data_IF_746805608770
#
_entry.id   IF_746805608770
#
_cell.length_a   1.000
_cell.length_b   1.000
_cell.length_c   1.000
_cell.angle_alpha   90.00
_cell.angle_beta   90.00
_cell.angle_gamma   90.00
#
_symmetry.space_group_name_H-M   'P 1'
#
loop_
_entity.id
_entity.type
_entity.pdbx_description
1 polymer ?
#
# COMPACT_ATOMS: atom_id res chain seq x y z
N UNK A 1 4.91 4.81 18.86
CA UNK A 1 3.73 4.18 18.19
C UNK A 1 4.05 3.18 18.10
N UNK A 2 3.40 2.18 18.14
CA UNK A 2 3.57 0.91 18.39
C UNK A 2 2.91 0.15 16.59
N UNK A 3 3.69 0.29 15.80
CA UNK A 3 3.71 -0.36 14.18
C UNK A 3 4.24 -1.81 14.08
N UNK A 4 3.40 -2.59 14.06
CA UNK A 4 4.20 -4.08 13.67
C UNK A 4 4.90 -3.55 12.78
N UNK A 5 6.29 -3.82 12.46
CA UNK A 5 7.13 -3.68 11.32
C UNK A 5 6.41 -5.05 11.10
N UNK A 6 6.03 -5.09 9.07
CA UNK A 6 5.80 -5.92 8.57
C UNK A 6 6.96 -5.81 7.54
N UNK A 7 8.06 -7.26 7.44
CA UNK A 7 8.91 -7.29 7.49
C UNK A 7 8.28 -7.79 5.19
N UNK A 8 8.60 -6.83 4.44
CA UNK A 8 8.22 -7.33 2.92
C UNK A 8 9.75 -6.64 2.03
N UNK A 9 9.72 -7.06 1.32
CA UNK A 9 10.25 -7.10 0.09
C UNK A 9 10.07 -6.67 -0.78
N UNK A 10 11.02 -6.04 -1.95
CA UNK A 10 10.64 -6.11 -3.71
C UNK A 10 10.09 -7.05 -4.07
N UNK A 11 8.96 -6.84 -4.68
CA UNK A 11 8.46 -8.49 -5.85
C UNK A 11 7.32 -8.39 -4.80
N UNK A 12 7.05 -8.36 -3.17
CA UNK A 12 6.16 -8.85 -2.80
C UNK A 12 4.96 -8.32 -3.34
N UNK A 13 3.22 -9.15 -3.18
CA UNK A 13 2.35 -8.31 -3.02
C UNK A 13 1.70 -8.27 -1.88
N UNK A 14 1.93 -6.33 -2.02
CA UNK A 14 1.30 -6.06 -0.89
C UNK A 14 -0.18 -5.51 -0.93
N UNK A 15 -0.90 -5.78 0.63
CA UNK A 15 -2.43 -5.26 0.21
C UNK A 15 -2.20 -4.41 1.84
N UNK A 16 -2.07 -2.95 1.01
CA UNK A 16 -2.13 -1.60 2.18
C UNK A 16 -3.45 -0.72 2.55
N UNK A 17 -3.83 -1.11 3.80
CA UNK A 17 -5.13 -0.21 3.70
C UNK A 17 -4.91 1.34 4.55
N UNK A 18 -5.55 2.23 4.01
CA UNK A 18 -5.11 3.45 4.32
C UNK A 18 -6.60 3.81 4.58
N UNK A 19 -6.34 4.72 5.80
CA UNK A 19 -6.93 6.07 5.92
C UNK A 19 -7.29 6.62 5.20
N UNK A 20 -8.92 6.86 5.10
CA UNK A 20 -9.11 8.01 4.77
C UNK A 20 -10.03 8.96 5.26
N UNK A 21 -9.67 10.32 5.28
CA UNK A 21 -10.96 11.24 5.82
C UNK A 21 -11.51 11.84 5.06
N UNK A 22 -12.98 11.65 5.10
CA UNK A 22 -13.76 12.54 4.06
C UNK A 22 -14.53 13.72 5.46
N UNK A 23 -14.79 15.03 4.83
CA UNK A 23 -15.08 15.76 5.49
C UNK A 23 -16.63 16.36 5.13
N UNK A 24 -17.46 16.18 5.63
CA UNK A 24 -18.89 17.11 4.88
C UNK A 24 -19.48 18.06 5.67
N UNK A 25 -20.00 18.82 4.73
CA UNK A 25 -20.95 19.88 5.98
C UNK A 25 -22.20 19.61 5.60
N UNK A 26 -22.88 19.89 6.89
CA UNK A 26 -24.25 19.10 7.09
C UNK A 26 -24.86 20.14 7.65
N UNK A 27 -26.14 20.82 6.83
CA UNK A 27 -27.14 21.89 7.44
C UNK A 27 -27.10 21.65 8.50
N UNK A 28 -27.41 22.64 9.67
CA UNK A 28 -28.22 22.60 11.41
C UNK A 28 -29.42 22.59 10.89
N UNK A 29 -29.72 23.10 12.11
CA UNK A 29 -31.57 22.81 12.53
C UNK A 29 -31.86 24.60 12.16
N UNK A 30 -30.77 25.52 12.17
CA UNK A 30 -31.43 26.87 11.83
C UNK A 30 -30.66 27.10 10.23
N UNK A 31 -31.78 27.87 9.10
CA UNK A 31 -30.83 28.24 7.71
C UNK A 31 -29.31 28.60 8.18
N UNK A 32 -29.02 29.35 8.71
CA UNK A 32 -27.22 29.72 9.08
C UNK A 32 -26.75 28.97 9.83
N UNK A 33 -27.03 27.21 10.32
CA UNK A 33 -26.09 26.67 11.30
C UNK A 33 -25.81 25.65 10.10
N UNK A 34 -24.25 25.41 10.15
CA UNK A 34 -23.40 24.22 9.19
C UNK A 34 -22.46 23.72 9.60
N UNK A 35 -22.65 22.60 10.26
CA UNK A 35 -21.80 22.07 11.02
C UNK A 35 -20.86 20.81 10.22
N UNK A 36 -19.43 20.67 10.70
CA UNK A 36 -18.42 19.94 9.82
C UNK A 36 -18.58 18.54 10.24
N UNK A 37 -19.08 17.37 9.83
CA UNK A 37 -18.63 15.87 9.88
C UNK A 37 -17.57 15.70 9.54
N UNK A 38 -17.17 14.43 10.20
CA UNK A 38 -15.93 13.90 9.68
C UNK A 38 -16.33 12.36 9.56
N UNK A 39 -16.07 11.82 8.47
CA UNK A 39 -16.14 10.13 8.22
C UNK A 39 -14.85 9.41 7.90
N UNK A 40 -14.70 8.92 8.70
CA UNK A 40 -13.33 8.19 8.78
C UNK A 40 -13.59 6.19 7.81
N UNK A 41 -12.72 6.37 6.41
CA UNK A 41 -13.21 5.09 5.63
C UNK A 41 -12.03 4.67 5.16
N UNK A 42 -11.71 3.22 5.59
CA UNK A 42 -10.52 2.10 4.85
C UNK A 42 -10.42 1.98 3.59
N UNK A 43 -9.55 2.68 2.91
CA UNK A 43 -9.36 2.58 1.20
C UNK A 43 -8.29 1.41 1.16
N UNK A 44 -8.44 0.10 0.43
CA UNK A 44 -7.40 -0.75 0.05
C UNK A 44 -6.42 -0.41 -0.85
N UNK A 45 -5.55 -0.46 -1.11
CA UNK A 45 -4.34 -0.65 -1.94
C UNK A 45 -3.64 -1.63 -2.35
N UNK A 46 -4.22 -2.24 -3.13
CA UNK A 46 -3.22 -4.00 -3.56
C UNK A 46 -2.74 -4.18 -4.77
N UNK A 47 -1.15 -4.00 -4.63
CA UNK A 47 -0.43 -3.64 -5.60
C UNK A 47 1.32 -4.60 -5.65
N UNK A 48 1.47 -4.94 -6.11
CA UNK A 48 3.49 -5.49 -6.48
C UNK A 48 4.29 -4.33 -5.98
N UNK A 49 5.24 -4.02 -4.72
CA UNK A 49 6.33 -3.44 -4.34
C UNK A 49 7.68 -3.70 -5.48
N UNK A 50 6.98 -2.33 -5.83
CA UNK A 50 8.60 -2.39 -7.05
C UNK A 50 9.75 -1.70 -6.50
N UNK A 51 9.94 -0.69 -5.52
CA UNK A 51 10.99 -0.70 -5.02
C UNK A 51 10.58 -0.06 -3.71
N UNK A 52 11.87 -0.04 -2.60
CA UNK A 52 12.00 0.40 -1.43
C UNK A 52 13.29 1.18 -1.26
N UNK A 53 13.00 2.57 -0.95
CA UNK A 53 14.11 3.70 -0.91
C UNK A 53 13.84 4.32 0.56
N UNK A 54 15.46 5.16 0.69
CA UNK A 54 15.51 5.34 2.26
C UNK A 54 15.74 4.73 3.53
N UNK A 55 16.12 4.98 4.96
CA UNK A 55 16.93 4.60 5.73
C UNK A 55 15.42 5.15 7.12
N UNK A 56 15.75 4.08 8.14
CA UNK A 56 14.93 3.64 9.49
C UNK A 56 13.64 5.09 9.18
N UNK A 57 13.43 6.09 9.65
CA UNK A 57 11.63 6.78 9.38
C UNK A 57 11.69 7.13 8.14
N UNK A 58 12.34 7.42 7.48
CA UNK A 58 12.21 7.90 5.98
C UNK A 58 12.48 6.75 5.08
N UNK A 59 12.09 5.59 5.23
CA UNK A 59 12.01 4.75 4.34
C UNK A 59 10.73 4.93 3.99
N UNK A 60 10.59 5.09 2.48
CA UNK A 60 9.54 4.65 1.51
C UNK A 60 9.84 3.47 0.43
N UNK A 61 8.09 3.01 0.38
CA UNK A 61 7.86 2.35 -0.99
C UNK A 61 6.98 2.46 -1.67
N UNK A 62 7.45 2.01 -3.08
CA UNK A 62 6.36 2.30 -4.16
C UNK A 62 5.50 0.85 -4.43
N UNK A 63 3.82 0.70 -4.20
CA UNK A 63 3.80 -0.36 -4.73
C UNK A 63 2.89 -0.06 -5.98
N UNK A 64 2.78 -0.47 -7.13
CA UNK A 64 2.35 -0.74 -8.42
C UNK A 64 1.16 -2.01 -8.73
N UNK A 65 0.02 -0.74 -9.16
CA UNK A 65 -1.06 -1.95 -9.72
C UNK A 65 -1.47 -1.63 -11.05
N UNK A 66 -1.92 -2.44 -12.05
CA UNK A 66 -2.75 -2.19 -13.14
C UNK A 66 -4.27 -2.16 -12.45
N UNK A 67 -4.63 -1.24 -13.14
CA UNK A 67 -6.02 -0.47 -12.46
C UNK A 67 -6.82 -0.98 -13.71
N UNK A 68 -8.17 -0.42 -14.07
CA UNK A 68 -9.12 0.02 -14.69
C UNK A 68 -8.25 0.38 -16.11
N UNK A 69 -8.81 0.06 -17.50
CA UNK A 69 -8.37 0.21 -18.58
C UNK A 69 -7.28 0.37 -18.98
N UNK A 70 -6.28 -0.72 -18.28
CA UNK A 70 -4.63 -0.97 -18.51
C UNK A 70 -3.77 0.25 -18.14
N UNK A 71 -4.32 1.32 -17.15
CA UNK A 71 -3.73 2.49 -16.63
C UNK A 71 -2.97 1.85 -15.40
N UNK A 72 -1.29 2.03 -15.37
CA UNK A 72 -0.64 1.60 -14.38
C UNK A 72 -0.53 2.96 -12.50
N UNK A 73 -1.01 2.87 -11.80
CA UNK A 73 -1.12 3.06 -10.38
C UNK A 73 0.17 2.88 -10.17
N UNK A 74 0.62 3.68 -9.72
CA UNK A 74 1.82 3.84 -8.09
C UNK A 74 1.62 4.96 -7.19
N UNK A 75 1.55 3.92 -5.66
CA UNK A 75 1.03 4.64 -4.66
C UNK A 75 2.83 4.89 -4.40
N UNK A 76 3.46 6.11 -3.93
CA UNK A 76 4.75 6.10 -3.20
C UNK A 76 4.47 6.53 -1.53
N UNK A 77 4.96 5.46 -0.69
CA UNK A 77 4.43 5.42 1.04
C UNK A 77 5.28 5.66 1.70
N UNK A 78 5.44 6.24 2.66
CA UNK A 78 6.30 6.46 4.07
C UNK A 78 6.08 4.67 4.86
N UNK A 79 6.82 4.05 4.83
CA UNK A 79 6.17 2.71 6.18
C UNK A 79 5.36 3.35 7.31
N UNK A 80 6.87 4.37 7.49
CA UNK A 80 6.01 4.84 9.33
C UNK A 80 4.60 5.90 9.43
N UNK A 81 3.95 5.72 8.01
CA UNK A 81 3.03 7.20 8.21
C UNK A 81 2.22 6.31 9.09
N UNK A 82 1.08 7.53 9.68
CA UNK A 82 0.08 6.77 10.70
C UNK A 82 -1.42 6.98 9.54
N UNK A 83 -1.44 7.31 8.34
CA UNK A 83 -2.12 7.06 7.09
C UNK A 83 -2.07 5.70 7.04
N UNK A 84 -1.21 5.08 7.38
CA UNK A 84 -1.64 3.11 6.61
C UNK A 84 -1.59 2.43 8.48
N UNK A 85 -3.25 2.28 8.17
CA UNK A 85 -3.74 1.08 9.22
C UNK A 85 -3.55 -0.36 9.09
N UNK A 86 -3.00 -0.61 8.44
CA UNK A 86 -2.60 -2.26 8.19
C UNK A 86 -1.99 -2.64 6.85
N UNK A 87 -0.54 -3.46 6.86
CA UNK A 87 -0.27 -3.96 5.90
C UNK A 87 -0.03 -5.44 6.30
N UNK A 88 -0.95 -6.36 4.78
CA UNK A 88 -1.20 -7.10 4.50
C UNK A 88 -0.14 -7.82 3.04
N UNK A 89 0.82 -9.21 3.85
CA UNK A 89 1.91 -9.74 2.46
C UNK A 89 0.50 -10.76 2.02
N UNK A 90 0.32 -10.79 0.69
CA UNK A 90 -1.16 -11.30 -0.37
C UNK A 90 0.09 -12.75 -0.61
N UNK A 91 0.96 -12.12 -1.15
CA UNK A 91 2.23 -13.39 -1.94
C UNK A 91 3.41 -12.56 -1.47
N UNK A 92 4.12 -13.73 -1.45
CA UNK A 92 5.91 -13.53 -1.59
C UNK A 92 6.72 -13.50 -2.53
N UNK A 93 7.44 -12.95 -3.57
CA UNK A 93 7.85 -12.96 -4.55
C UNK A 93 9.75 -12.99 -4.66
N UNK A 94 9.70 -13.80 -5.44
CA UNK A 94 11.35 -14.05 -5.43
C UNK A 94 11.95 -13.07 -7.08
N UNK A 95 12.53 -12.17 -6.40
CA UNK A 95 13.11 -11.30 -7.61
C UNK A 95 14.68 -11.04 -7.45
N UNK A 96 15.53 -10.36 -8.57
CA UNK A 96 17.19 -10.47 -8.42
C UNK A 96 17.47 -9.04 -8.06
N UNK A 97 16.19 -8.01 -8.90
CA UNK A 97 16.74 -6.63 -8.89
C UNK A 97 15.84 -6.40 -7.72
N UNK A 98 16.79 -4.82 -7.08
CA UNK A 98 16.29 -3.69 -6.07
C UNK A 98 15.46 -3.31 -6.17
N UNK A 99 15.07 -3.25 -7.46
CA UNK A 99 14.54 -1.88 -7.89
C UNK A 99 13.21 -2.64 -9.78
N UNK A 100 12.01 -2.85 -9.30
CA UNK A 100 11.34 -3.33 -10.57
C UNK A 100 10.82 -2.79 -11.66
N UNK A 101 11.44 -1.59 -11.83
CA UNK A 101 10.87 -0.61 -12.76
C UNK A 101 10.71 -1.08 -14.53
N UNK A 102 11.16 -1.75 -14.29
CA UNK A 102 10.95 -2.58 -15.97
C UNK A 102 9.17 -2.76 -15.92
N UNK A 103 8.79 -3.00 -14.97
CA UNK A 103 7.38 -3.77 -14.73
C UNK A 103 6.37 -2.39 -15.45
N UNK A 104 7.17 -1.60 -16.00
CA UNK A 104 6.20 0.20 -16.28
C UNK A 104 6.19 -0.33 -17.72
N UNK A 105 6.71 -0.71 -18.11
CA UNK A 105 7.16 -1.11 -19.54
C UNK A 105 6.37 -2.17 -20.03
N UNK A 106 5.87 -3.30 -19.12
CA UNK A 106 5.63 -4.51 -19.31
C UNK A 106 3.80 -4.37 -19.83
N UNK A 107 3.19 -5.25 -19.99
CA UNK A 107 1.49 -5.70 -20.56
C UNK A 107 1.26 -6.46 -20.34
N UNK A 108 -0.57 -6.36 -19.74
CA UNK A 108 -0.61 -7.40 -19.53
C UNK A 108 -0.20 -8.68 -18.74
N UNK A 109 -0.02 -9.92 -18.75
CA UNK A 109 -0.02 -11.26 -17.78
C UNK A 109 1.51 -10.68 -17.12
N UNK A 110 2.51 -9.94 -18.28
CA UNK A 110 3.68 -9.93 -18.15
C UNK A 110 4.09 -8.60 -16.65
N UNK A 111 3.12 -7.74 -16.53
CA UNK A 111 3.35 -6.44 -16.01
C UNK A 111 2.92 -7.05 -14.55
N UNK A 112 2.74 -7.94 -14.27
CA UNK A 112 2.15 -8.49 -13.38
C UNK A 112 2.36 -9.96 -12.21
N UNK A 113 3.11 -10.54 -13.22
CA UNK A 113 4.02 -11.75 -12.45
C UNK A 113 4.95 -11.90 -12.21
N UNK A 114 5.35 -12.46 -11.01
CA UNK A 114 6.27 -12.06 -10.44
C UNK A 114 6.53 -13.94 -10.07
N UNK A 115 7.57 -14.49 -9.95
CA UNK A 115 8.11 -15.87 -9.74
C UNK A 115 7.96 -16.06 -8.20
N UNK A 116 6.53 -16.52 -7.46
CA UNK A 116 6.43 -16.71 -6.34
C UNK A 116 7.51 -17.64 -5.70
N UNK A 117 7.30 -17.43 -4.14
CA UNK A 117 8.40 -17.89 -3.20
C UNK A 117 6.83 -18.53 -2.69
N UNK A 118 7.31 -20.21 -1.80
CA UNK A 118 6.12 -21.01 -1.15
C UNK A 118 6.27 -19.56 0.04
N UNK A 119 5.04 -19.34 0.92
CA UNK A 119 4.69 -18.49 1.74
C UNK A 119 5.90 -18.63 2.83
N UNK A 120 6.71 -17.47 3.12
CA UNK A 120 7.02 -17.02 4.41
C UNK A 120 5.89 -17.46 5.29
N UNK A 121 6.10 -18.49 6.40
CA UNK A 121 5.67 -18.45 7.36
C UNK A 121 5.27 -17.32 8.10
N UNK A 122 4.12 -16.88 8.40
CA UNK A 122 4.26 -15.10 9.38
C UNK A 122 4.92 -15.54 10.45
N UNK A 123 5.96 -14.77 10.52
CA UNK A 123 7.01 -14.55 12.01
C UNK A 123 5.90 -13.81 12.99
N UNK A 124 5.03 -15.10 13.41
CA UNK A 124 4.61 -14.38 14.72
C UNK A 124 4.91 -15.66 15.74
N UNK A 125 6.30 -15.63 16.31
CA UNK A 125 7.03 -16.64 16.79
C UNK A 125 8.72 -16.36 16.64
N UNK A 126 8.93 -15.68 16.96
CA UNK A 126 10.69 -15.45 17.05
C UNK A 126 10.57 -14.35 18.36
N UNK A 127 10.90 -14.62 19.70
CA UNK A 127 11.25 -13.97 21.00
C UNK A 127 9.45 -13.34 21.37
#
# INVERSE_FOLDING_TARGET
MKGKTVLFHVGDMLRVHYKLIEKEKVAGKTKREVHEETHERTQVFEGIVIAIKGIGMNTMFTVRRVGEGRIGIERILPLHSPWIKKLEIKKSGKVRRAKLYYLRDRIGKSATRIHEVLPVASQAGAR
#
